data_IF_966776466694
#
_entry.id   IF_966776466694
#
_cell.length_a   1.000
_cell.length_b   1.000
_cell.length_c   1.000
_cell.angle_alpha   90.00
_cell.angle_beta   90.00
_cell.angle_gamma   90.00
#
_symmetry.space_group_name_H-M   'P 1'
#
loop_
_entity.id
_entity.type
_entity.pdbx_description
1 polymer ?
#
# COMPACT_ATOMS: atom_id res chain seq x y z
N UNK A 1 17.01 18.50 -6.63
CA UNK A 1 15.20 18.42 -5.93
C UNK A 1 14.28 17.63 -5.97
N UNK A 2 14.38 17.00 -5.32
CA UNK A 2 13.79 15.38 -4.69
C UNK A 2 12.32 15.60 -4.06
N UNK A 3 11.87 16.01 -4.85
CA UNK A 3 10.01 16.22 -4.47
C UNK A 3 9.52 15.59 -5.14
N UNK A 4 9.26 13.95 -4.29
CA UNK A 4 8.31 12.91 -4.79
C UNK A 4 7.74 12.10 -3.33
N UNK A 5 8.64 11.60 -2.78
CA UNK A 5 8.18 10.86 -1.88
C UNK A 5 7.24 10.94 -0.65
N UNK A 6 7.18 12.41 -0.66
CA UNK A 6 6.33 12.77 0.80
C UNK A 6 4.71 12.24 0.52
N UNK A 7 4.51 12.88 -0.66
CA UNK A 7 2.94 13.21 -1.03
C UNK A 7 2.14 11.64 -1.17
N UNK A 8 2.74 10.87 -1.17
CA UNK A 8 2.18 9.27 -1.51
C UNK A 8 1.69 8.91 -0.38
N UNK A 9 3.01 8.87 0.65
CA UNK A 9 2.66 8.39 1.85
C UNK A 9 1.33 9.05 3.04
N UNK A 10 1.80 10.30 2.43
CA UNK A 10 0.26 10.35 3.37
C UNK A 10 -0.89 10.68 2.83
N UNK A 11 -1.38 10.20 1.64
CA UNK A 11 -2.62 9.64 1.29
C UNK A 11 -2.53 8.53 1.07
N UNK A 12 -2.06 7.56 1.08
CA UNK A 12 -2.13 5.61 1.66
C UNK A 12 -2.69 5.89 3.42
N UNK A 13 -1.77 7.08 4.34
CA UNK A 13 -3.10 7.01 5.61
C UNK A 13 -4.25 7.56 5.52
N UNK A 14 -5.42 7.99 4.93
CA UNK A 14 -6.01 8.45 4.93
C UNK A 14 -7.31 7.53 4.98
N UNK A 15 -7.06 6.27 4.58
CA UNK A 15 -7.95 5.66 4.54
C UNK A 15 -7.48 3.73 4.56
N UNK A 16 -8.61 2.81 4.44
CA UNK A 16 -8.34 1.33 4.80
C UNK A 16 -8.02 1.09 3.60
N UNK A 17 -7.65 -0.09 3.56
CA UNK A 17 -6.69 -0.50 1.89
C UNK A 17 -7.34 -1.88 1.97
N UNK A 18 -8.35 -2.77 1.33
CA UNK A 18 -9.11 -3.25 1.19
C UNK A 18 -8.74 -4.80 0.00
N UNK A 19 -8.11 -5.70 0.47
CA UNK A 19 -7.36 -6.61 -0.57
C UNK A 19 -8.51 -6.84 -1.84
N UNK A 20 -8.43 -6.70 -3.14
CA UNK A 20 -8.88 -7.04 -4.11
C UNK A 20 -8.41 -7.88 -5.05
N UNK A 21 -7.15 -8.31 -5.09
CA UNK A 21 -6.60 -9.51 -5.58
C UNK A 21 -5.45 -9.62 -5.52
N UNK A 22 -4.28 -10.90 -6.05
CA UNK A 22 -3.21 -11.26 -5.98
C UNK A 22 -2.73 -11.61 -5.06
N UNK A 23 -1.34 -11.71 -4.56
CA UNK A 23 -1.08 -12.29 -2.93
C UNK A 23 -1.71 -11.92 -1.78
N UNK A 24 -2.10 -12.38 -0.75
CA UNK A 24 -2.56 -12.01 0.88
C UNK A 24 -1.72 -11.69 1.39
N UNK A 25 -2.25 -10.69 1.55
CA UNK A 25 -1.27 -10.03 3.68
C UNK A 25 -2.37 -10.12 4.31
N UNK A 26 -3.60 -10.17 4.37
CA UNK A 26 -4.84 -9.44 5.30
C UNK A 26 -5.66 -8.71 4.28
N UNK A 27 -6.98 -8.95 5.01
CA UNK A 27 -8.37 -8.37 4.17
C UNK A 27 -8.39 -6.86 4.03
N UNK A 28 -7.33 -5.72 4.99
CA UNK A 28 -7.54 -4.54 5.45
C UNK A 28 -5.98 -4.36 5.68
N UNK A 29 -5.76 -3.67 4.88
CA UNK A 29 -4.06 -2.95 5.57
C UNK A 29 -4.50 -1.10 6.10
N UNK A 30 -4.16 -0.81 7.13
CA UNK A 30 -4.30 0.38 7.98
C UNK A 30 -2.98 0.30 8.41
N UNK A 31 -2.61 1.78 7.41
CA UNK A 31 -1.36 2.72 7.64
C UNK A 31 -1.09 3.31 8.75
N UNK A 32 -2.57 3.80 9.92
CA UNK A 32 -2.54 4.32 10.87
C UNK A 32 -1.93 3.71 12.03
N UNK A 33 -2.54 1.80 11.44
CA UNK A 33 -1.92 0.93 12.76
C UNK A 33 -0.86 1.10 13.49
N UNK A 34 -0.01 1.58 14.08
CA UNK A 34 1.51 0.93 14.86
C UNK A 34 2.04 0.21 14.60
N UNK A 35 1.37 -1.13 14.03
CA UNK A 35 1.98 -2.40 13.49
C UNK A 35 2.52 -2.50 12.22
N UNK A 36 1.59 -1.61 11.48
CA UNK A 36 1.96 -1.85 9.82
C UNK A 36 2.36 0.04 9.47
N UNK A 37 3.97 0.16 9.18
CA UNK A 37 4.71 1.06 8.64
C UNK A 37 4.70 1.04 7.28
N UNK A 38 4.80 2.27 6.87
CA UNK A 38 5.53 2.55 5.69
C UNK A 38 6.89 3.51 5.97
N UNK A 39 7.83 2.83 5.14
CA UNK A 39 9.72 3.59 4.99
C UNK A 39 10.06 3.34 3.19
N UNK A 40 10.03 4.75 3.09
CA UNK A 40 9.58 5.09 1.50
C UNK A 40 8.72 4.22 0.67
N UNK A 41 9.32 3.23 0.13
CA UNK A 41 8.48 2.85 -0.29
C UNK A 41 7.92 1.16 -0.19
N UNK A 42 8.22 1.04 0.81
CA UNK A 42 8.60 -1.08 1.70
C UNK A 42 7.36 -0.23 2.95
N UNK A 43 6.59 -1.72 2.66
CA UNK A 43 5.50 -2.00 3.78
C UNK A 43 6.23 -3.28 4.67
N UNK A 44 6.35 -2.22 5.85
CA UNK A 44 6.66 -3.24 7.15
C UNK A 44 5.11 -3.79 7.85
N UNK A 45 5.52 -4.87 8.59
CA UNK A 45 4.25 -5.30 9.16
C UNK A 45 5.60 -5.79 10.64
N UNK A 46 5.24 -5.20 12.07
CA UNK A 46 5.86 -5.65 12.71
C UNK A 46 7.63 -5.96 12.75
N UNK A 47 8.05 -4.54 12.33
CA UNK A 47 9.47 -4.44 11.56
C UNK A 47 10.17 -5.43 10.65
N UNK A 48 8.79 -6.52 9.95
CA UNK A 48 9.45 -7.20 9.06
C UNK A 48 8.84 -6.37 7.83
N UNK A 49 9.96 -6.65 6.47
CA UNK A 49 9.33 -6.23 5.18
C UNK A 49 8.51 -6.99 4.63
N UNK A 50 7.52 -6.87 4.38
CA UNK A 50 6.47 -7.67 3.80
C UNK A 50 6.14 -7.40 2.52
N UNK A 51 6.57 -6.09 1.90
CA UNK A 51 5.77 -5.95 0.45
C UNK A 51 6.33 -4.54 -0.05
N UNK A 52 6.62 -4.26 -1.23
CA UNK A 52 7.00 -2.73 -1.56
C UNK A 52 5.76 -1.90 -2.64
N UNK A 53 5.51 -0.95 -2.10
CA UNK A 53 4.51 0.03 -3.16
C UNK A 53 5.10 0.20 -4.68
N UNK A 54 4.43 -0.52 -5.51
CA UNK A 54 4.66 -0.45 -6.98
C UNK A 54 3.77 0.84 -7.65
N UNK A 55 2.87 1.38 -7.35
CA UNK A 55 1.88 2.37 -7.49
C UNK A 55 0.62 2.27 -7.09
N UNK A 56 0.52 3.34 -7.23
CA UNK A 56 -0.85 4.20 -6.67
C UNK A 56 -2.15 5.12 -7.56
N UNK A 57 -2.80 4.00 -8.12
CA UNK A 57 -4.03 4.26 -9.34
C UNK A 57 -4.82 5.19 -8.77
N UNK A 58 -5.28 5.93 -8.92
CA UNK A 58 -6.68 6.87 -9.06
C UNK A 58 -7.45 6.81 -10.28
N UNK A 59 -8.83 5.93 -9.98
CA UNK A 59 -9.54 5.64 -10.88
C UNK A 59 -10.68 6.67 -10.53
N UNK A 60 -10.69 7.56 -12.08
CA UNK A 60 -11.53 8.81 -11.53
C UNK A 60 -12.87 8.44 -12.08
N UNK A 61 -13.36 7.59 -12.63
CA UNK A 61 -14.53 6.67 -12.95
C UNK A 61 -15.78 6.37 -11.69
N UNK A 62 -14.63 5.40 -10.76
CA UNK A 62 -15.15 4.78 -9.80
C UNK A 62 -15.39 5.63 -8.58
N UNK A 63 -13.98 6.87 -8.58
CA UNK A 63 -13.68 8.00 -7.52
C UNK A 63 -13.15 7.13 -6.38
N UNK A 64 -12.23 6.06 -6.62
CA UNK A 64 -11.20 5.21 -5.45
C UNK A 64 -10.07 5.15 -5.91
N UNK A 65 -9.13 4.70 -5.19
CA UNK A 65 -7.53 4.68 -5.35
C UNK A 65 -7.63 3.08 -5.04
N UNK A 66 -6.59 2.56 -6.21
CA UNK A 66 -5.81 1.31 -6.18
C UNK A 66 -4.43 1.80 -5.87
N UNK A 67 -4.16 0.66 -4.47
CA UNK A 67 -2.81 0.40 -4.07
C UNK A 67 -1.88 -0.62 -4.76
N UNK A 68 -1.23 -0.87 -5.73
CA UNK A 68 -0.47 -1.92 -6.44
C UNK A 68 0.82 -2.68 -5.59
N UNK A 69 0.92 -3.12 -4.57
CA UNK A 69 2.50 -3.88 -4.10
C UNK A 69 2.90 -4.86 -4.48
N UNK A 70 4.02 -5.45 -4.14
CA UNK A 70 4.92 -6.46 -4.98
C UNK A 70 4.99 -7.04 -3.52
N UNK A 71 5.26 -8.91 -3.10
CA UNK A 71 5.83 -9.30 -2.01
C UNK A 71 7.19 -9.10 -2.31
N UNK A 72 7.85 -8.71 -1.02
CA UNK A 72 9.38 -9.08 -0.74
C UNK A 72 9.63 -10.60 -0.74
N UNK A 73 9.25 -11.65 -0.46
CA UNK A 73 9.74 -12.60 -0.04
C UNK A 73 9.27 -13.14 -1.43
N UNK A 74 8.17 -13.29 -2.58
CA UNK A 74 7.79 -14.25 -3.36
C UNK A 74 7.74 -13.52 -4.68
N UNK A 75 8.47 -12.23 -4.59
CA UNK A 75 7.83 -11.45 -5.98
C UNK A 75 6.46 -11.01 -6.46
N UNK A 76 5.61 -11.64 -6.22
CA UNK A 76 4.08 -11.69 -6.46
C UNK A 76 3.34 -10.03 -6.57
N UNK A 77 2.15 -9.50 -6.72
CA UNK A 77 1.68 -8.86 -6.67
C UNK A 77 0.58 -8.96 -6.18
N UNK A 78 0.06 -7.92 -5.45
CA UNK A 78 -1.46 -7.96 -5.12
C UNK A 78 -1.87 -6.23 -5.36
N UNK A 79 -2.89 -6.01 -5.18
CA UNK A 79 -4.43 -4.83 -5.45
C UNK A 79 -4.89 -4.90 -3.76
N UNK A 80 -4.69 -3.34 -3.57
CA UNK A 80 -5.49 -3.24 -2.50
C UNK A 80 -6.30 -1.97 -3.11
N UNK A 81 -7.79 -1.53 -2.92
CA UNK A 81 -8.77 -0.53 -2.97
C UNK A 81 -8.64 0.24 -1.40
N UNK A 82 -9.08 1.64 -2.03
CA UNK A 82 -9.09 2.56 -0.82
C UNK A 82 -10.80 2.23 -0.66
N UNK A 83 -10.90 2.32 0.83
CA UNK A 83 -12.26 2.17 1.36
C UNK A 83 -12.81 3.30 2.45
#
# INVERSE_FOLDING_TARGET
MTLSCSNTNDKLKEGFWKHAGGFYIGDIIDFKNKSIQIKNDTIFKNDTAIARIEKLESRWLAGDKVLHIKAIPSGKSARYVEK
#
